data_IF_507111393595
#
_entry.id   IF_507111393595
#
_cell.length_a   1.000
_cell.length_b   1.000
_cell.length_c   1.000
_cell.angle_alpha   90.00
_cell.angle_beta   90.00
_cell.angle_gamma   90.00
#
_symmetry.space_group_name_H-M   'P 1'
#
loop_
_entity.id
_entity.type
_entity.pdbx_description
1 polymer ?
#
# COMPACT_ATOMS: atom_id res chain seq x y z
N UNK A 1 -15.76 1.94 -13.37
CA UNK A 1 -14.51 2.31 -13.34
C UNK A 1 -13.85 1.96 -12.15
N UNK A 2 -13.03 1.09 -12.68
CA UNK A 2 -11.71 1.00 -11.95
C UNK A 2 -10.72 1.98 -11.77
N UNK A 3 -10.61 2.59 -10.51
CA UNK A 3 -10.06 4.09 -10.59
C UNK A 3 -8.56 3.45 -10.97
N UNK A 4 -7.87 4.19 -11.19
CA UNK A 4 -6.37 4.05 -11.74
C UNK A 4 -5.59 4.34 -10.21
N UNK A 5 -4.60 3.82 -9.90
CA UNK A 5 -3.74 3.06 -9.12
C UNK A 5 -3.25 4.16 -8.57
N UNK A 6 -3.25 4.91 -9.42
CA UNK A 6 -2.49 6.11 -8.49
C UNK A 6 -3.44 7.71 -8.32
N UNK A 7 -4.90 7.13 -8.07
CA UNK A 7 -5.89 8.11 -6.94
C UNK A 7 -6.50 6.97 -6.12
N UNK A 8 -5.57 5.33 -5.75
CA UNK A 8 -6.26 4.82 -4.43
C UNK A 8 -5.87 5.46 -3.01
N UNK A 9 -6.58 5.40 -2.95
CA UNK A 9 -6.85 5.88 -1.17
C UNK A 9 -5.27 4.44 -0.32
N UNK A 10 -5.21 4.81 1.04
CA UNK A 10 -4.24 3.84 2.12
C UNK A 10 -5.52 2.39 1.97
N UNK A 11 -6.67 2.63 2.03
CA UNK A 11 -7.90 1.86 2.24
C UNK A 11 -7.83 0.97 1.09
N UNK A 12 -7.77 1.79 -0.36
CA UNK A 12 -7.34 0.44 -1.43
C UNK A 12 -6.50 0.06 -2.08
N UNK A 13 -5.20 0.21 -1.36
CA UNK A 13 -3.73 -0.27 -1.15
C UNK A 13 -4.20 -1.31 -0.13
N UNK A 14 -4.84 -1.03 0.96
CA UNK A 14 -4.98 -2.55 1.94
C UNK A 14 -6.22 -3.09 1.43
N UNK A 15 -7.00 -2.72 0.42
CA UNK A 15 -8.05 -4.09 0.05
C UNK A 15 -7.07 -4.84 -1.14
N UNK A 16 -6.07 -4.15 -1.56
CA UNK A 16 -5.36 -4.84 -2.99
C UNK A 16 -4.40 -5.99 -1.76
N UNK A 17 -3.84 -5.33 -0.76
CA UNK A 17 -2.60 -6.18 -0.38
C UNK A 17 -3.27 -7.99 0.18
N UNK A 18 -4.56 -7.34 0.87
CA UNK A 18 -5.15 -8.31 1.27
C UNK A 18 -5.78 -9.67 0.19
N UNK A 19 -5.83 -8.75 -1.03
CA UNK A 19 -6.57 -9.83 -2.17
C UNK A 19 -5.32 -10.55 -2.91
N UNK A 20 -4.22 -9.64 -2.81
CA UNK A 20 -2.77 -10.36 -3.39
C UNK A 20 -1.93 -11.67 -1.92
N UNK A 21 -2.94 -11.51 -0.78
CA UNK A 21 -2.28 -12.74 0.15
C UNK A 21 -1.18 -12.07 1.03
N UNK A 22 -1.09 -10.71 1.28
CA UNK A 22 -0.54 -9.67 1.77
C UNK A 22 -1.35 -9.31 3.01
N UNK A 23 -1.93 -9.77 3.61
CA UNK A 23 -2.93 -9.50 4.57
C UNK A 23 -2.11 -8.90 6.16
N UNK A 24 -1.02 -9.45 6.31
CA UNK A 24 -0.02 -9.54 7.41
C UNK A 24 0.64 -7.78 7.27
N UNK A 25 0.76 -7.16 6.34
CA UNK A 25 1.32 -5.74 6.15
C UNK A 25 0.01 -4.26 5.80
N UNK A 26 -1.08 -5.37 5.52
CA UNK A 26 -2.12 -4.16 5.51
C UNK A 26 -2.10 -2.86 6.44
N UNK A 27 -2.09 -3.67 8.18
CA UNK A 27 -1.95 -2.95 9.26
C UNK A 27 -1.30 -1.96 9.00
N UNK A 28 0.67 -1.99 8.66
CA UNK A 28 1.23 -1.41 8.39
C UNK A 28 1.20 -0.42 7.28
N UNK A 29 0.64 -0.56 6.06
CA UNK A 29 0.62 0.39 5.18
C UNK A 29 -0.53 0.80 5.08
N UNK A 30 -1.88 0.40 5.54
CA UNK A 30 -3.45 1.69 5.38
C UNK A 30 -2.95 2.38 6.81
N UNK A 31 -2.68 1.62 7.96
CA UNK A 31 -2.42 2.33 9.41
C UNK A 31 -1.88 3.18 10.00
N UNK A 32 -0.97 2.75 9.79
CA UNK A 32 0.66 3.10 9.94
C UNK A 32 1.69 3.71 9.22
N UNK A 33 1.88 3.38 7.80
CA UNK A 33 2.21 4.42 7.33
C UNK A 33 1.71 5.20 6.32
N UNK A 34 0.01 4.85 5.99
CA UNK A 34 -0.52 5.28 5.46
C UNK A 34 -0.36 5.68 3.70
N UNK A 35 0.53 4.08 3.27
CA UNK A 35 0.77 4.34 1.81
C UNK A 35 -0.57 4.57 0.81
N UNK A 36 -0.93 5.67 0.36
CA UNK A 36 -1.70 5.73 -1.18
C UNK A 36 -0.87 5.16 -2.20
N UNK A 37 -1.79 5.08 -3.11
CA UNK A 37 -1.81 5.13 -4.68
C UNK A 37 -0.48 5.34 -5.08
N UNK A 38 -0.05 6.84 -5.02
CA UNK A 38 0.87 7.49 -5.42
C UNK A 38 2.54 6.66 -4.89
N UNK A 39 2.12 6.60 -3.11
CA UNK A 39 3.23 6.06 -2.52
C UNK A 39 3.59 4.76 -3.47
N UNK A 40 2.41 3.91 -3.79
CA UNK A 40 2.83 2.47 -4.01
C UNK A 40 3.35 2.27 -4.75
N UNK A 41 3.31 3.05 -6.12
CA UNK A 41 3.78 3.10 -7.09
C UNK A 41 5.24 3.72 -7.24
N UNK A 42 5.66 4.12 -6.47
CA UNK A 42 7.61 4.84 -6.24
C UNK A 42 8.08 4.19 -5.26
N UNK A 43 7.15 2.93 -4.41
CA UNK A 43 8.00 1.82 -2.95
C UNK A 43 8.72 1.55 -3.75
N UNK A 44 10.20 2.21 -3.35
CA UNK A 44 11.73 0.88 -3.56
C UNK A 44 11.77 -0.09 -2.59
N UNK A 45 12.62 -1.40 -2.85
CA UNK A 45 12.83 -2.17 -2.02
C UNK A 45 13.58 -2.03 -0.61
N UNK A 46 14.78 -0.74 -1.10
CA UNK A 46 14.97 0.18 0.15
C UNK A 46 13.87 0.38 1.42
N UNK A 47 12.69 1.10 0.63
CA UNK A 47 11.95 1.86 1.59
C UNK A 47 11.12 0.58 2.47
N UNK A 48 10.91 -0.89 1.68
CA UNK A 48 10.27 -1.84 2.44
C UNK A 48 11.22 -1.97 3.36
N UNK A 49 12.47 -2.29 3.07
CA UNK A 49 13.42 -3.18 4.22
C UNK A 49 13.86 -2.44 4.95
N UNK A 50 14.23 -0.70 5.05
CA UNK A 50 14.23 -0.13 6.02
C UNK A 50 13.70 0.01 7.06
N UNK A 51 13.94 -0.16 8.27
CA UNK A 51 13.71 0.22 9.84
C UNK A 51 12.49 1.63 9.75
N UNK A 52 10.91 1.97 10.03
CA UNK A 52 10.37 3.15 10.16
C UNK A 52 10.87 3.71 11.24
#
# INVERSE_FOLDING_TARGET
MDNSVDEWSAEDVGLWLQKNGFETYVRQFRDEHKIDGKCLLTLTEDDLRSPP
#
